data_IF_729357103561
#
_entry.id   IF_729357103561
#
_cell.length_a   1.000
_cell.length_b   1.000
_cell.length_c   1.000
_cell.angle_alpha   90.00
_cell.angle_beta   90.00
_cell.angle_gamma   90.00
#
_symmetry.space_group_name_H-M   'P 1'
#
loop_
_entity.id
_entity.type
_entity.pdbx_description
1 polymer ?
#
# COMPACT_ATOMS: atom_id res chain seq x y z
N UNK A 1 22.30 -20.80 19.29
CA UNK A 1 21.12 -20.76 18.71
C UNK A 1 20.73 -20.55 17.96
N UNK A 2 21.13 -21.49 16.21
CA UNK A 2 20.86 -21.15 15.01
C UNK A 2 19.14 -21.11 14.87
N UNK A 3 18.02 -19.98 14.45
CA UNK A 3 17.10 -19.88 14.19
C UNK A 3 16.78 -20.81 13.08
N UNK A 4 15.94 -22.33 13.29
CA UNK A 4 15.76 -23.19 12.33
C UNK A 4 14.20 -22.08 11.33
N UNK A 5 14.65 -21.17 10.10
CA UNK A 5 13.77 -20.64 9.61
C UNK A 5 12.92 -21.65 8.63
N UNK A 6 11.33 -21.93 9.11
CA UNK A 6 10.89 -23.11 8.69
C UNK A 6 10.82 -22.63 6.65
N UNK A 7 11.77 -23.35 5.74
CA UNK A 7 11.50 -22.86 4.80
C UNK A 7 10.69 -23.66 4.12
N UNK A 8 9.21 -23.06 4.16
CA UNK A 8 8.58 -23.61 3.12
C UNK A 8 8.87 -22.59 1.57
N UNK A 9 9.80 -23.49 0.90
CA UNK A 9 10.25 -23.09 -0.28
C UNK A 9 9.26 -23.85 -1.21
N UNK A 10 8.07 -24.39 -1.14
CA UNK A 10 7.12 -25.11 -1.65
C UNK A 10 6.45 -24.05 -2.57
N UNK A 11 7.06 -23.79 -4.15
CA UNK A 11 5.84 -23.11 -5.10
C UNK A 11 4.57 -23.70 -5.43
N UNK A 12 3.68 -23.11 -5.54
CA UNK A 12 2.29 -24.50 -6.05
C UNK A 12 2.01 -23.11 -6.84
N UNK A 13 0.86 -23.75 -7.71
CA UNK A 13 1.12 -23.84 -9.16
C UNK A 13 -0.78 -23.27 -9.10
N UNK A 14 -1.07 -21.92 -9.28
CA UNK A 14 -2.52 -21.76 -9.31
C UNK A 14 -2.84 -21.27 -10.71
N UNK A 15 -4.12 -22.40 -11.56
CA UNK A 15 -4.18 -22.01 -12.54
C UNK A 15 -5.04 -20.50 -12.54
N UNK A 16 -4.45 -20.03 -14.10
CA UNK A 16 -4.81 -18.35 -14.24
C UNK A 16 -5.94 -18.56 -15.78
N UNK A 17 -6.88 -17.61 -15.43
CA UNK A 17 -7.71 -17.18 -17.25
C UNK A 17 -7.16 -16.55 -17.67
N UNK A 18 -7.26 -17.03 -18.88
CA UNK A 18 -6.75 -16.46 -20.23
C UNK A 18 -6.70 -14.83 -19.87
N UNK A 19 -7.96 -14.14 -20.08
CA UNK A 19 -7.33 -12.95 -19.78
C UNK A 19 -6.34 -12.11 -19.03
N UNK A 20 -6.54 -12.72 -17.82
CA UNK A 20 -5.46 -12.41 -16.49
C UNK A 20 -3.89 -12.57 -17.03
N UNK A 21 -3.79 -13.95 -17.74
CA UNK A 21 -2.47 -14.22 -17.98
C UNK A 21 -2.12 -12.96 -19.53
N UNK A 22 -3.32 -13.07 -20.26
CA UNK A 22 -2.56 -11.94 -20.96
C UNK A 22 -2.55 -10.11 -20.68
N UNK A 23 -3.02 -9.83 -19.34
CA UNK A 23 -2.68 -9.16 -19.01
C UNK A 23 -1.85 -9.03 -17.69
N UNK A 24 -1.06 -10.08 -17.65
CA UNK A 24 0.67 -9.76 -16.58
C UNK A 24 1.28 -9.84 -17.81
N UNK A 25 1.11 -10.77 -18.51
CA UNK A 25 2.30 -11.02 -20.00
C UNK A 25 2.50 -9.75 -20.32
N UNK A 26 3.91 -9.24 -20.72
CA UNK A 26 4.27 -8.42 -20.82
C UNK A 26 4.54 -6.89 -19.75
N UNK A 27 4.22 -7.27 -18.60
CA UNK A 27 4.61 -6.20 -17.56
C UNK A 27 5.46 -6.99 -16.71
N UNK A 28 6.14 -6.25 -15.68
CA UNK A 28 7.21 -6.61 -15.06
C UNK A 28 6.51 -6.19 -13.31
N UNK A 29 5.05 -6.57 -13.42
CA UNK A 29 4.72 -6.29 -12.11
C UNK A 29 4.86 -7.78 -11.39
N UNK A 30 5.26 -9.05 -11.57
CA UNK A 30 5.40 -10.35 -11.23
C UNK A 30 6.82 -10.02 -10.70
N UNK A 31 8.08 -9.67 -11.42
CA UNK A 31 9.68 -9.13 -11.21
C UNK A 31 9.35 -8.47 -10.44
N UNK A 32 8.76 -7.38 -9.97
CA UNK A 32 8.73 -6.16 -9.19
C UNK A 32 8.16 -7.08 -7.99
N UNK A 33 7.44 -8.34 -7.81
CA UNK A 33 6.36 -8.71 -6.63
C UNK A 33 5.29 -8.33 -6.06
N UNK A 34 5.01 -6.95 -7.11
CA UNK A 34 3.47 -6.53 -7.20
C UNK A 34 2.25 -7.48 -7.63
N UNK A 35 2.43 -8.52 -7.45
CA UNK A 35 1.09 -9.55 -7.87
C UNK A 35 1.06 -10.88 -6.82
N UNK A 36 -0.10 -10.65 -5.98
CA UNK A 36 -0.18 -11.57 -4.86
C UNK A 36 -1.15 -12.42 -5.12
N UNK A 37 -2.11 -13.29 -4.65
CA UNK A 37 -3.02 -14.13 -4.35
C UNK A 37 -3.64 -14.12 -2.94
N UNK A 38 -4.70 -13.39 -2.55
CA UNK A 38 -5.22 -13.88 -1.45
C UNK A 38 -6.79 -15.29 -1.82
N UNK A 39 -6.77 -15.37 -0.74
CA UNK A 39 -7.61 -16.95 -0.11
C UNK A 39 -8.73 -17.02 0.50
N UNK A 40 -9.95 -16.50 0.31
CA UNK A 40 -11.15 -16.48 1.44
C UNK A 40 -11.50 -18.39 1.44
N UNK A 41 -10.72 -19.00 1.51
CA UNK A 41 -10.85 -20.35 1.47
C UNK A 41 -11.16 -20.86 3.05
N UNK A 42 -11.01 -19.92 4.16
CA UNK A 42 -11.27 -20.06 5.80
C UNK A 42 -12.98 -19.58 5.72
N UNK A 43 -13.20 -18.58 4.86
CA UNK A 43 -15.06 -18.46 4.86
C UNK A 43 -15.57 -19.34 4.15
N UNK A 44 -14.99 -19.77 3.06
CA UNK A 44 -15.70 -21.17 2.37
C UNK A 44 -15.92 -22.59 3.50
N UNK A 45 -14.95 -22.43 4.34
CA UNK A 45 -14.45 -23.84 4.72
C UNK A 45 -15.94 -23.36 6.32
N UNK A 46 -15.87 -21.99 6.83
CA UNK A 46 -16.59 -21.39 7.74
C UNK A 46 -18.24 -22.02 7.61
N UNK A 47 -18.53 -21.42 5.93
CA UNK A 47 -19.88 -21.28 5.54
C UNK A 47 -20.33 -22.42 5.48
N UNK A 48 -19.41 -23.92 5.10
CA UNK A 48 -20.04 -25.22 4.78
C UNK A 48 -20.50 -25.21 3.82
N UNK A 49 -21.74 -26.08 4.12
CA UNK A 49 -23.00 -26.29 2.84
C UNK A 49 -23.95 -24.78 2.85
N UNK A 50 -23.74 -24.18 3.46
CA UNK A 50 -24.06 -22.95 3.36
C UNK A 50 -23.30 -21.86 2.36
N UNK A 51 -22.46 -22.39 1.39
CA UNK A 51 -21.44 -21.58 0.73
C UNK A 51 -22.26 -21.41 -0.35
N UNK A 52 -22.66 -22.15 -1.03
CA UNK A 52 -23.52 -22.01 -2.13
C UNK A 52 -24.74 -21.01 -2.20
N UNK A 53 -25.01 -20.56 -1.35
CA UNK A 53 -26.30 -19.44 -1.10
C UNK A 53 -25.16 -18.22 -0.61
N UNK A 54 -24.55 -18.32 0.16
CA UNK A 54 -23.67 -16.73 0.71
C UNK A 54 -22.52 -16.38 -0.32
N UNK A 55 -22.09 -17.34 -1.39
CA UNK A 55 -20.55 -17.47 -2.09
C UNK A 55 -21.15 -16.03 -2.80
N UNK A 56 -22.44 -15.47 -3.40
CA UNK A 56 -22.48 -14.18 -3.98
C UNK A 56 -22.38 -13.12 -3.34
N UNK A 57 -23.11 -12.90 -1.96
CA UNK A 57 -22.19 -11.70 -1.13
C UNK A 57 -21.40 -11.38 -0.77
N UNK A 58 -20.58 -12.83 -0.63
CA UNK A 58 -19.04 -12.99 -0.35
C UNK A 58 -17.83 -12.13 -1.30
N UNK A 59 -18.59 -12.70 -2.63
CA UNK A 59 -17.88 -12.21 -3.48
C UNK A 59 -17.92 -10.56 -4.01
N UNK A 60 -19.28 -10.28 -3.59
CA UNK A 60 -19.33 -8.75 -3.69
C UNK A 60 -19.04 -7.78 -3.13
N UNK A 61 -19.05 -8.40 -1.62
CA UNK A 61 -18.12 -8.13 -0.31
C UNK A 61 -16.37 -7.74 -0.47
N UNK A 62 -15.63 -8.69 -1.11
CA UNK A 62 -14.56 -8.57 -1.44
C UNK A 62 -14.23 -7.84 -2.33
N UNK A 63 -15.09 -8.21 -3.68
CA UNK A 63 -14.83 -6.82 -4.85
C UNK A 63 -14.84 -5.63 -4.65
N UNK A 64 -16.20 -5.42 -3.75
CA UNK A 64 -16.06 -3.83 -3.16
C UNK A 64 -15.42 -3.30 -2.09
N UNK A 65 -14.75 -4.06 -1.35
CA UNK A 65 -13.00 -3.74 -0.30
C UNK A 65 -12.32 -3.66 -1.19
N UNK A 66 -11.87 -4.60 -2.54
CA UNK A 66 -10.89 -4.60 -3.07
C UNK A 66 -10.94 -3.61 -4.03
N UNK A 67 -12.02 -2.78 -4.53
CA UNK A 67 -12.37 -1.49 -5.21
C UNK A 67 -12.30 -0.46 -4.03
N UNK A 68 -12.36 -0.70 -3.02
CA UNK A 68 -11.99 0.73 -1.87
C UNK A 68 -10.42 0.59 -1.53
N UNK A 69 -9.73 0.00 -1.85
CA UNK A 69 -8.23 -0.31 -1.47
C UNK A 69 -7.53 0.12 -2.51
N UNK A 70 -7.58 -0.34 -3.63
CA UNK A 70 -7.12 -0.59 -4.77
C UNK A 70 -7.07 0.68 -5.98
N UNK A 71 -6.11 0.98 -6.87
CA UNK A 71 -6.65 1.79 -7.71
C UNK A 71 -7.04 1.71 -9.30
N UNK A 72 -7.59 2.40 -9.85
CA UNK A 72 -7.91 2.47 -10.83
C UNK A 72 -7.76 1.43 -11.93
N UNK A 73 -6.24 1.68 -12.03
CA UNK A 73 -5.47 0.70 -12.88
C UNK A 73 -4.85 -0.19 -12.32
N UNK A 74 -4.74 -0.30 -11.09
CA UNK A 74 -4.50 -1.95 -10.24
C UNK A 74 -5.34 -3.36 -10.99
N UNK A 75 -4.88 -4.12 -11.41
CA UNK A 75 -5.69 -5.04 -11.46
C UNK A 75 -6.18 -5.94 -10.52
N UNK A 76 -7.42 -6.93 -10.78
CA UNK A 76 -8.35 -7.50 -9.93
C UNK A 76 -8.88 -8.27 -10.69
N UNK A 77 -8.48 -9.84 -10.10
CA UNK A 77 -9.05 -10.96 -11.07
C UNK A 77 -9.60 -11.85 -9.62
N UNK A 78 -10.87 -12.57 -9.85
CA UNK A 78 -11.66 -13.76 -9.68
C UNK A 78 -10.76 -14.67 -9.97
N UNK A 79 -9.81 -14.96 -9.75
CA UNK A 79 -9.08 -16.87 -10.66
C UNK A 79 -9.72 -18.12 -9.83
N UNK A 80 -10.61 -17.87 -8.79
CA UNK A 80 -11.33 -19.51 -8.65
C UNK A 80 -12.26 -19.03 -7.56
N UNK A 81 -13.26 -19.92 -7.28
CA UNK A 81 -13.95 -20.12 -6.20
C UNK A 81 -13.83 -19.25 -5.19
N UNK A 82 -12.74 -19.66 -4.47
CA UNK A 82 -12.09 -19.08 -2.90
C UNK A 82 -11.08 -18.31 -3.14
N UNK A 83 -10.58 -17.44 -4.96
CA UNK A 83 -9.15 -17.24 -4.65
C UNK A 83 -9.00 -15.73 -5.38
N UNK A 84 -8.21 -15.06 -4.96
CA UNK A 84 -8.37 -13.36 -5.97
C UNK A 84 -7.00 -13.04 -6.57
N UNK A 85 -6.53 -12.57 -7.44
CA UNK A 85 -5.69 -12.21 -7.63
C UNK A 85 -5.39 -10.40 -7.80
N UNK A 86 -4.56 -10.10 -7.34
CA UNK A 86 -4.38 -8.79 -7.25
C UNK A 86 -2.89 -8.13 -7.70
N UNK A 87 -2.62 -7.52 -8.88
CA UNK A 87 -1.55 -7.08 -9.43
C UNK A 87 -1.54 -5.25 -8.91
N UNK A 88 -0.87 -4.54 -8.22
CA UNK A 88 -0.58 -3.25 -8.00
C UNK A 88 0.47 -2.67 -8.88
N UNK A 89 0.29 -1.29 -9.41
CA UNK A 89 1.05 -0.56 -10.22
C UNK A 89 2.27 -0.08 -9.28
N UNK A 90 1.71 0.59 -7.78
CA UNK A 90 2.15 1.53 -7.21
C UNK A 90 3.68 1.05 -6.24
N UNK A 91 2.65 -0.02 -5.70
CA UNK A 91 3.12 -0.66 -4.53
C UNK A 91 3.76 -2.15 -5.17
N UNK A 92 4.78 -2.72 -4.38
CA UNK A 92 5.79 -3.60 -4.78
C UNK A 92 6.14 -4.38 -4.02
N UNK A 93 6.86 -5.64 -3.71
CA UNK A 93 7.18 -6.46 -2.75
C UNK A 93 6.68 -6.53 -1.90
N UNK A 94 7.13 -6.30 -0.84
CA UNK A 94 6.63 -6.43 0.65
C UNK A 94 5.50 -5.05 1.00
N UNK A 95 5.54 -4.04 0.30
CA UNK A 95 4.17 -3.05 0.68
C UNK A 95 3.02 -3.77 -0.01
N UNK A 96 2.87 -4.60 -1.31
CA UNK A 96 2.06 -5.13 -2.29
C UNK A 96 1.22 -6.29 -1.11
N UNK A 97 2.29 -6.90 -0.43
CA UNK A 97 1.72 -8.18 0.16
C UNK A 97 1.10 -7.47 1.61
N UNK A 98 1.84 -6.45 2.10
CA UNK A 98 1.14 -5.85 3.37
C UNK A 98 -0.21 -5.45 3.16
N UNK A 99 -0.12 -4.66 1.55
CA UNK A 99 -1.56 -4.10 1.55
C UNK A 99 -2.11 -5.03 1.17
N UNK A 100 -1.96 -6.36 0.38
CA UNK A 100 -2.80 -7.78 0.17
C UNK A 100 -3.37 -8.44 1.68
N UNK A 101 -2.37 -8.25 2.28
CA UNK A 101 -2.78 -8.81 3.78
C UNK A 101 -3.67 -7.81 4.55
N UNK A 102 -3.54 -6.78 4.65
CA UNK A 102 -4.80 -5.81 5.20
C UNK A 102 -5.87 -5.81 4.83
N UNK A 103 -6.39 -6.27 3.56
CA UNK A 103 -7.29 -6.13 2.40
C UNK A 103 -7.66 -7.57 2.96
N UNK A 104 -7.26 -8.59 3.27
CA UNK A 104 -7.50 -9.86 3.42
C UNK A 104 -8.33 -10.12 5.18
N UNK A 105 -7.09 -9.28 5.58
CA UNK A 105 -7.56 -9.03 7.32
C UNK A 105 -9.37 -8.76 7.56
N UNK A 106 -9.25 -7.41 6.72
CA UNK A 106 -10.47 -6.74 6.59
C UNK A 106 -11.85 -7.21 6.42
N UNK A 107 -11.70 -8.31 5.24
CA UNK A 107 -12.67 -9.67 4.70
C UNK A 107 -12.84 -10.15 5.89
N UNK A 108 -11.49 -10.98 6.49
CA UNK A 108 -12.16 -11.60 7.28
C UNK A 108 -12.63 -11.09 9.00
N UNK A 109 -12.28 -9.81 8.89
CA UNK A 109 -13.18 -9.56 9.92
C UNK A 109 -14.48 -9.25 10.15
N UNK A 110 -14.99 -8.96 8.99
CA UNK A 110 -15.95 -7.88 8.49
C UNK A 110 -16.93 -9.62 8.24
N UNK A 111 -16.67 -10.74 7.74
CA UNK A 111 -17.44 -11.82 7.39
C UNK A 111 -17.35 -13.05 8.73
N UNK A 112 -15.75 -13.05 9.51
CA UNK A 112 -15.82 -14.51 10.82
C UNK A 112 -15.81 -13.48 11.92
N UNK A 113 -16.00 -11.91 12.13
CA UNK A 113 -15.57 -11.47 13.32
C UNK A 113 -14.73 -11.28 13.59
N UNK A 114 -13.89 -11.69 13.31
CA UNK A 114 -12.18 -11.55 13.72
C UNK A 114 -11.74 -12.49 12.39
N UNK A 115 -9.89 -11.86 12.17
CA UNK A 115 -9.06 -12.52 11.27
C UNK A 115 -7.93 -13.38 12.06
N UNK A 116 -7.93 -14.51 11.92
CA UNK A 116 -6.64 -15.63 12.83
C UNK A 116 -5.72 -15.62 11.46
N UNK A 117 -4.20 -15.67 12.10
CA UNK A 117 -3.19 -15.77 11.36
C UNK A 117 -2.92 -16.72 10.15
N UNK A 118 -3.68 -17.98 10.82
CA UNK A 118 -3.85 -19.31 10.26
C UNK A 118 -4.98 -19.04 9.48
N UNK A 119 -5.66 -17.88 9.24
CA UNK A 119 -7.13 -17.86 8.15
C UNK A 119 -6.14 -17.05 6.92
N UNK A 120 -5.14 -16.28 7.18
CA UNK A 120 -4.74 -15.70 5.65
C UNK A 120 -3.59 -16.11 5.00
N UNK A 121 -4.71 -16.33 4.13
CA UNK A 121 -4.14 -17.50 3.23
C UNK A 121 -3.78 -16.37 2.15
N UNK A 122 -2.38 -16.18 1.67
CA UNK A 122 -1.55 -15.44 1.18
C UNK A 122 -0.46 -15.41 0.63
N UNK A 123 -0.52 -15.78 -1.43
CA UNK A 123 0.89 -16.09 -1.83
C UNK A 123 1.02 -14.89 -2.80
N UNK A 124 2.43 -14.62 -3.06
CA UNK A 124 2.92 -13.79 -4.08
C UNK A 124 3.49 -14.69 -4.97
N UNK A 125 2.86 -13.89 -6.70
CA UNK A 125 2.94 -15.02 -7.82
C UNK A 125 4.71 -14.23 -8.09
N UNK A 126 5.29 -15.47 -8.19
CA UNK A 126 6.85 -15.27 -8.35
C UNK A 126 7.43 -15.46 -10.16
N UNK A 127 5.96 -16.03 -10.35
CA UNK A 127 6.44 -16.27 -12.01
C UNK A 127 5.25 -16.96 -12.57
N UNK A 128 5.15 -17.15 -14.47
CA UNK A 128 4.32 -17.19 -15.00
C UNK A 128 4.57 -18.41 -16.20
N UNK A 129 4.01 -19.50 -15.50
CA UNK A 129 3.92 -20.82 -16.26
C UNK A 129 3.25 -21.61 -17.05
N UNK A 130 3.01 -21.94 -18.11
CA UNK A 130 1.62 -23.01 -18.87
C UNK A 130 0.22 -22.01 -18.44
N UNK A 131 0.22 -21.54 -18.08
CA UNK A 131 -1.10 -20.71 -18.34
C UNK A 131 -1.53 -20.54 -16.75
N UNK A 132 -0.45 -20.92 -15.56
CA UNK A 132 -0.63 -20.80 -13.91
C UNK A 132 0.58 -19.85 -13.47
N UNK A 133 -0.22 -19.17 -12.77
CA UNK A 133 0.82 -18.44 -11.82
C UNK A 133 1.92 -19.33 -10.74
N UNK A 134 3.14 -19.17 -10.72
CA UNK A 134 3.85 -19.78 -9.70
C UNK A 134 3.84 -19.13 -9.01
N UNK A 135 3.35 -19.63 -7.04
CA UNK A 135 3.37 -18.95 -5.93
C UNK A 135 4.37 -19.05 -5.06
N UNK A 136 4.97 -18.12 -4.21
CA UNK A 136 5.22 -18.61 -3.01
C UNK A 136 4.20 -18.42 -2.12
N UNK A 137 4.50 -19.22 -0.99
CA UNK A 137 3.46 -18.85 0.05
C UNK A 137 4.17 -17.30 0.85
N UNK A 138 2.98 -16.69 1.41
CA UNK A 138 3.78 -15.68 1.96
C UNK A 138 3.36 -16.39 3.77
N UNK A 139 3.90 -15.81 4.83
CA UNK A 139 4.21 -15.88 5.99
C UNK A 139 3.19 -14.60 6.25
N UNK A 140 2.07 -14.62 6.87
CA UNK A 140 1.22 -13.12 7.28
C UNK A 140 1.96 -12.63 8.40
N UNK A 141 3.05 -13.19 9.15
CA UNK A 141 3.43 -13.23 10.71
C UNK A 141 4.43 -12.04 10.03
N UNK A 142 5.41 -12.37 9.16
CA UNK A 142 6.16 -11.67 8.57
C UNK A 142 5.91 -10.53 8.43
N UNK A 143 4.89 -10.11 7.49
CA UNK A 143 4.02 -9.14 6.84
C UNK A 143 3.77 -8.06 7.56
N UNK A 144 3.08 -8.84 9.12
CA UNK A 144 2.76 -8.01 9.91
C UNK A 144 3.46 -7.33 11.14
N UNK A 145 4.30 -8.19 10.63
CA UNK A 145 5.66 -7.90 11.95
C UNK A 145 6.41 -6.79 11.25
N UNK A 146 6.66 -6.46 10.10
CA UNK A 146 7.14 -5.97 9.32
C UNK A 146 6.41 -4.14 9.29
N UNK A 147 5.33 -4.54 9.14
CA UNK A 147 4.04 -3.23 9.27
C UNK A 147 4.26 -2.77 10.61
N UNK A 148 4.13 -3.15 11.32
CA UNK A 148 4.49 -2.75 13.03
C UNK A 148 5.52 -2.44 12.85
N UNK A 149 6.80 -2.72 12.72
CA UNK A 149 8.32 -2.00 13.17
C UNK A 149 8.22 -1.18 11.67
N UNK A 150 8.03 -0.66 10.89
CA UNK A 150 7.75 0.38 9.99
C UNK A 150 6.84 0.81 10.54
N UNK A 151 5.64 1.14 11.45
CA UNK A 151 4.62 1.96 11.60
C UNK A 151 5.29 2.35 13.22
N UNK A 152 6.25 1.95 13.39
CA UNK A 152 6.98 1.57 15.42
C UNK A 152 7.83 2.99 15.30
N UNK A 153 8.26 4.01 16.42
CA UNK A 153 8.88 4.66 16.85
C UNK A 153 10.07 4.78 15.91
N UNK A 154 10.77 3.71 16.35
CA UNK A 154 11.91 3.15 15.81
C UNK A 154 12.36 2.36 14.48
N UNK A 155 11.18 2.75 13.29
CA UNK A 155 11.40 2.38 12.08
C UNK A 155 12.75 3.25 11.40
N UNK A 156 13.48 2.89 10.77
CA UNK A 156 14.68 3.39 9.84
C UNK A 156 14.35 4.68 8.94
N UNK A 157 12.82 3.87 8.37
CA UNK A 157 12.33 4.66 7.14
C UNK A 157 11.16 6.04 7.94
N UNK A 158 10.84 5.78 9.38
CA UNK A 158 10.47 7.08 9.92
C UNK A 158 11.77 8.15 9.47
N UNK A 159 12.49 9.01 9.19
CA UNK A 159 12.73 10.26 8.91
C UNK A 159 12.27 10.89 10.57
N UNK A 160 12.53 10.96 11.22
CA UNK A 160 12.20 11.69 12.75
C UNK A 160 12.64 12.99 12.05
N UNK A 161 12.01 13.51 11.34
CA UNK A 161 12.27 14.94 11.23
C UNK A 161 11.49 15.81 12.14
N UNK A 162 13.04 16.17 13.19
CA UNK A 162 13.02 16.86 14.11
C UNK A 162 12.42 18.10 13.81
N UNK A 163 11.27 18.89 14.45
CA UNK A 163 10.72 20.14 14.28
C UNK A 163 12.00 21.43 14.25
N UNK A 164 12.74 21.17 15.03
CA UNK A 164 14.24 21.70 15.50
C UNK A 164 14.93 22.02 13.89
N UNK A 165 14.69 20.64 13.39
CA UNK A 165 16.18 20.66 12.33
C UNK A 165 15.28 20.74 11.00
N UNK A 166 13.84 20.67 11.27
CA UNK A 166 12.71 21.16 9.87
C UNK A 166 12.89 22.64 9.78
N UNK A 167 13.16 23.33 11.14
CA UNK A 167 12.91 24.60 11.56
C UNK A 167 14.73 25.14 11.24
N UNK A 168 15.74 24.12 11.05
CA UNK A 168 17.32 24.79 10.42
C UNK A 168 16.94 24.76 8.97
N UNK A 169 16.38 23.66 8.35
CA UNK A 169 16.08 23.78 6.98
C UNK A 169 15.31 24.74 6.13
N UNK A 170 14.38 25.44 7.06
CA UNK A 170 13.62 26.21 7.01
C UNK A 170 14.35 27.67 7.42
N UNK A 171 15.03 29.09 6.69
CA UNK A 171 14.57 29.09 5.56
C UNK A 171 15.58 29.11 4.80
N UNK A 172 15.01 28.78 3.57
CA UNK A 172 15.84 29.17 2.18
C UNK A 172 15.99 30.41 1.94
N UNK A 173 17.10 31.23 1.63
CA UNK A 173 17.35 32.34 1.20
C UNK A 173 18.29 32.39 -0.08
N UNK A 174 17.43 33.23 -0.97
CA UNK A 174 18.14 33.49 -2.41
C UNK A 174 17.59 35.06 -2.70
N UNK A 175 18.85 35.63 -3.91
CA UNK A 175 18.55 36.44 -4.53
C UNK A 175 17.88 36.70 -5.70
N UNK A 176 17.20 37.13 -6.19
CA UNK A 176 16.24 37.05 -7.57
C UNK A 176 17.01 37.75 -8.13
N UNK A 177 16.91 37.38 -10.05
CA UNK A 177 17.27 38.08 -10.94
C UNK A 177 17.54 39.88 -10.94
N UNK A 178 16.89 40.52 -10.25
CA UNK A 178 16.77 41.70 -9.85
C UNK A 178 17.54 42.19 -8.35
N UNK A 179 18.35 41.33 -7.90
CA UNK A 179 18.90 41.76 -6.86
C UNK A 179 18.79 41.70 -5.32
N UNK A 180 17.45 41.21 -5.22
CA UNK A 180 16.49 41.40 -3.71
C UNK A 180 16.75 40.39 -3.20
N UNK A 181 17.30 40.21 -2.13
CA UNK A 181 17.61 39.09 -0.74
C UNK A 181 16.32 38.87 -0.46
N UNK A 182 15.39 37.56 -0.55
CA UNK A 182 14.62 36.54 0.25
C UNK A 182 15.00 36.02 1.06
N UNK A 183 14.20 35.87 1.74
CA UNK A 183 13.93 35.28 3.02
C UNK A 183 12.82 33.94 2.77
N UNK A 184 12.64 32.81 2.43
CA UNK A 184 11.51 31.73 2.80
C UNK A 184 11.38 30.98 3.74
N UNK A 185 10.59 31.58 4.40
CA UNK A 185 9.48 30.78 5.65
C UNK A 185 7.95 29.42 5.20
N UNK A 186 8.53 28.53 5.54
CA UNK A 186 7.03 27.59 4.86
C UNK A 186 6.56 26.52 6.01
N UNK A 187 5.84 26.34 6.57
CA UNK A 187 4.80 25.60 7.54
C UNK A 187 4.49 24.29 6.72
N UNK A 188 4.79 23.06 6.92
CA UNK A 188 4.34 21.41 6.11
C UNK A 188 3.16 21.02 6.99
N UNK A 189 2.08 21.15 6.56
CA UNK A 189 0.93 20.41 7.46
C UNK A 189 0.50 19.14 6.87
N UNK A 190 0.31 17.98 7.15
CA UNK A 190 -0.54 16.75 6.55
C UNK A 190 -1.43 17.48 6.79
N UNK A 191 -2.49 16.80 5.47
CA UNK A 191 -3.87 16.73 5.42
C UNK A 191 -4.14 15.00 5.68
N UNK A 192 -4.59 15.17 6.33
CA UNK A 192 -5.73 13.41 6.79
C UNK A 192 -6.99 13.38 6.72
N UNK A 193 -7.14 12.63 5.52
CA UNK A 193 -8.33 11.73 5.37
C UNK A 193 -9.07 10.92 6.39
N UNK A 194 -9.89 12.05 7.05
CA UNK A 194 -10.32 11.41 8.71
C UNK A 194 -11.10 10.43 8.25
N UNK A 195 -11.97 10.11 6.67
CA UNK A 195 -12.29 8.48 6.45
C UNK A 195 -11.88 7.10 6.58
N UNK A 196 -10.11 7.45 6.22
CA UNK A 196 -8.96 6.40 5.71
C UNK A 196 -8.10 6.37 6.83
N UNK A 197 -8.16 7.17 7.41
CA UNK A 197 -6.86 7.29 8.66
C UNK A 197 -5.71 7.65 7.67
N UNK A 198 -5.44 7.86 6.51
CA UNK A 198 -4.29 7.95 5.68
C UNK A 198 -4.02 9.88 5.74
N UNK A 199 -2.53 10.13 5.70
CA UNK A 199 -2.06 11.08 5.02
C UNK A 199 -2.13 11.69 3.57
N UNK A 200 -2.97 12.13 2.62
CA UNK A 200 -3.69 12.34 1.71
C UNK A 200 -2.88 13.11 0.85
N UNK A 201 -2.20 14.33 1.83
CA UNK A 201 -2.00 15.36 0.99
C UNK A 201 -0.95 16.04 2.01
N UNK A 202 0.28 16.86 1.33
CA UNK A 202 0.71 17.91 2.27
C UNK A 202 0.13 19.55 1.91
N UNK A 203 -0.47 20.22 3.30
CA UNK A 203 0.17 21.25 2.98
C UNK A 203 0.90 22.35 3.15
N UNK A 204 1.45 23.30 2.46
CA UNK A 204 2.67 24.45 2.42
C UNK A 204 2.06 25.66 2.19
N UNK A 205 2.29 26.31 3.37
CA UNK A 205 2.08 27.87 3.44
C UNK A 205 3.47 28.50 3.70
N UNK A 206 3.45 29.43 2.40
CA UNK A 206 4.74 29.50 2.54
C UNK A 206 4.70 31.62 2.65
N UNK A 207 5.72 31.89 3.42
CA UNK A 207 5.64 33.36 4.15
C UNK A 207 6.70 33.79 3.16
N UNK A 208 6.98 35.20 2.47
CA UNK A 208 7.95 35.40 1.81
C UNK A 208 8.99 36.65 2.54
N UNK A 209 9.69 37.10 3.23
CA UNK A 209 10.52 37.56 3.82
C UNK A 209 11.46 38.76 3.19
N UNK A 210 11.31 39.74 2.47
CA UNK A 210 12.31 40.73 2.15
C UNK A 210 13.54 40.91 3.09
N UNK A 211 14.70 40.96 3.18
CA UNK A 211 15.58 40.66 4.11
C UNK A 211 15.90 42.11 4.03
N UNK A 212 15.96 43.45 3.18
CA UNK A 212 16.31 44.44 3.25
C UNK A 212 15.60 45.58 3.94
N UNK A 213 13.98 44.89 4.00
CA UNK A 213 13.11 45.85 4.07
C UNK A 213 12.72 45.32 5.42
N UNK A 214 12.98 43.69 5.90
CA UNK A 214 11.68 43.25 6.70
C UNK A 214 10.32 42.32 5.97
N UNK A 215 10.04 43.32 5.07
CA UNK A 215 8.37 43.50 5.13
C UNK A 215 8.06 41.75 4.14
N UNK A 216 6.98 41.11 4.98
CA UNK A 216 6.88 40.07 4.47
C UNK A 216 5.24 40.02 3.50
N UNK A 217 5.16 38.80 2.89
CA UNK A 217 4.47 38.94 1.60
C UNK A 217 3.98 37.47 1.73
N UNK A 218 2.51 37.13 1.49
CA UNK A 218 1.76 35.90 1.12
C UNK A 218 2.76 35.08 -0.62
N UNK A 219 3.11 34.08 -0.57
CA UNK A 219 3.41 33.68 -1.85
C UNK A 219 2.61 33.73 -3.09
N UNK A 220 1.31 34.05 -2.61
CA UNK A 220 0.79 34.55 -4.21
C UNK A 220 0.44 35.79 -4.73
N UNK A 221 1.00 36.82 -3.93
CA UNK A 221 1.44 38.20 -4.31
C UNK A 221 2.74 38.44 -5.71
N UNK A 222 3.68 37.29 -5.32
CA UNK A 222 4.51 37.28 -5.81
C UNK A 222 4.68 37.34 -6.99
N UNK A 223 3.62 36.42 -7.68
CA UNK A 223 3.57 36.11 -9.41
C UNK A 223 3.16 37.53 -10.22
N UNK A 224 3.82 38.63 -9.75
CA UNK A 224 3.59 39.52 -10.11
C UNK A 224 4.80 40.93 -10.20
N UNK A 225 6.07 40.25 -9.52
CA UNK A 225 7.24 40.83 -9.01
C UNK A 225 8.06 40.29 -10.57
#
# INVERSE_FOLDING_TARGET
>A
MPFETPTSNASERVALPAPVIQRLAGTDLVARGSVNVISIKAIRAWAGEWWSHKRADVWTYVERKLQDQLDRQDLRARISDSEFLIAMNHDQGLAAQATSVKILEDVLTHLLGAASLSDLGIRSVIGLEDGAAVCRRIDPAIVLAARARRDSARSPVRIAVEPSDEARRTPVAFTTAGGAALRVDFTLEHVVSLRRNITTAVRIEPMVTHLASGRQTSARTLTKL
#
